data_IF_793222429351
#
_entry.id   IF_793222429351
#
_cell.length_a   1.000
_cell.length_b   1.000
_cell.length_c   1.000
_cell.angle_alpha   90.00
_cell.angle_beta   90.00
_cell.angle_gamma   90.00
#
_symmetry.space_group_name_H-M   'P 1'
#
loop_
_entity.id
_entity.type
_entity.pdbx_description
1 polymer ?
#
# COMPACT_ATOMS: atom_id res chain seq x y z
N UNK A 1 27.01 7.67 38.27
CA UNK A 1 26.19 8.32 37.70
C UNK A 1 25.63 7.37 36.66
N UNK A 2 24.86 6.35 36.10
CA UNK A 2 24.48 5.47 35.31
C UNK A 2 23.76 6.84 34.25
N UNK A 3 24.56 6.85 32.79
CA UNK A 3 23.56 7.76 31.86
C UNK A 3 22.16 6.95 31.52
N UNK A 4 21.12 7.81 31.53
CA UNK A 4 19.82 7.11 31.18
C UNK A 4 20.08 6.27 29.90
N UNK A 5 20.93 6.75 28.75
CA UNK A 5 21.12 6.52 27.58
C UNK A 5 21.74 5.05 27.56
N UNK A 6 22.51 4.93 28.30
CA UNK A 6 23.54 3.92 28.40
C UNK A 6 22.56 2.45 28.96
N UNK A 7 21.29 3.19 29.87
CA UNK A 7 20.68 1.80 30.33
C UNK A 7 19.75 2.00 29.02
N UNK A 8 19.05 2.67 28.00
CA UNK A 8 18.29 2.84 27.52
C UNK A 8 18.75 1.55 25.94
N UNK A 9 20.04 2.03 25.65
CA UNK A 9 20.23 1.40 24.62
C UNK A 9 20.74 -0.09 24.97
N UNK A 10 21.12 -0.50 26.28
CA UNK A 10 21.08 -2.17 26.70
C UNK A 10 19.29 -2.35 26.48
N UNK A 11 19.00 -2.11 26.91
CA UNK A 11 17.14 -2.55 26.78
C UNK A 11 16.97 -2.50 24.84
N UNK A 12 17.00 -1.42 23.79
CA UNK A 12 17.59 -1.48 22.96
C UNK A 12 18.18 -2.63 22.40
N UNK A 13 19.35 -3.15 23.14
CA UNK A 13 20.10 -4.37 22.36
C UNK A 13 19.07 -5.87 22.77
N UNK A 14 18.96 -5.89 24.28
CA UNK A 14 17.92 -6.65 24.06
C UNK A 14 16.57 -6.92 23.58
N UNK A 15 16.21 -5.56 22.97
CA UNK A 15 14.61 -5.81 22.18
C UNK A 15 15.32 -6.19 20.85
N UNK A 16 16.50 -5.49 20.51
CA UNK A 16 17.42 -6.17 18.84
C UNK A 16 17.40 -7.28 18.84
N UNK A 17 18.29 -8.50 19.87
CA UNK A 17 18.50 -9.63 19.74
C UNK A 17 17.51 -10.72 20.39
N UNK A 18 16.37 -9.96 20.39
CA UNK A 18 15.38 -10.68 20.74
C UNK A 18 15.03 -11.40 21.72
N UNK A 19 15.81 -10.91 23.41
CA UNK A 19 15.89 -11.31 24.58
C UNK A 19 14.76 -10.58 25.39
N UNK A 20 14.28 -9.21 24.60
CA UNK A 20 12.57 -8.97 24.97
C UNK A 20 12.12 -9.03 23.54
N UNK A 21 11.14 -9.68 23.13
CA UNK A 21 10.33 -9.70 22.32
C UNK A 21 9.28 -9.18 22.39
N UNK A 22 9.17 -8.64 20.82
CA UNK A 22 7.66 -7.77 20.65
C UNK A 22 6.12 -8.11 21.47
N UNK A 23 5.43 -7.45 22.17
CA UNK A 23 4.43 -7.72 22.79
C UNK A 23 4.80 -7.78 24.48
N UNK A 24 5.97 -7.97 24.77
CA UNK A 24 6.69 -8.41 25.81
C UNK A 24 6.13 -6.91 26.84
N UNK A 25 5.92 -6.90 28.07
CA UNK A 25 5.86 -6.23 28.94
C UNK A 25 6.56 -5.52 29.81
N UNK A 26 7.03 -4.48 29.75
CA UNK A 26 8.32 -3.93 30.14
C UNK A 26 7.75 -3.56 31.74
N UNK A 27 9.23 -4.47 33.03
CA UNK A 27 8.15 -3.98 34.47
C UNK A 27 8.15 -2.85 34.96
N UNK A 28 7.11 -2.47 36.00
CA UNK A 28 6.64 -1.27 36.53
C UNK A 28 7.93 0.08 36.45
N UNK A 29 8.03 1.34 36.32
CA UNK A 29 9.39 1.95 36.00
C UNK A 29 9.81 1.57 37.84
N UNK A 30 9.42 1.67 38.81
CA UNK A 30 9.76 1.08 40.11
C UNK A 30 10.37 -0.39 40.32
N UNK A 31 9.95 -1.41 39.73
CA UNK A 31 10.93 -2.56 39.83
C UNK A 31 11.91 -2.54 38.56
N UNK A 32 11.74 -1.91 37.20
CA UNK A 32 12.79 -1.58 36.48
C UNK A 32 14.42 -0.85 37.48
N UNK A 33 13.45 0.54 38.32
CA UNK A 33 14.84 1.11 38.58
C UNK A 33 15.30 0.16 39.76
N UNK A 34 15.23 -0.44 40.19
CA UNK A 34 15.51 -2.01 41.37
C UNK A 34 16.42 -2.43 40.51
N UNK A 35 15.72 -3.31 39.35
CA UNK A 35 16.64 -4.21 38.68
C UNK A 35 18.00 -3.71 38.15
N UNK A 36 17.92 -2.16 37.63
CA UNK A 36 18.94 -1.63 37.24
C UNK A 36 19.87 -1.20 37.79
N UNK A 37 19.60 -0.95 39.53
CA UNK A 37 20.67 -0.20 40.36
C UNK A 37 20.61 1.20 40.13
N UNK A 38 18.88 1.66 39.28
CA UNK A 38 19.15 3.68 39.56
C UNK A 38 18.04 4.31 39.48
N UNK A 39 17.51 5.18 39.67
CA UNK A 39 16.57 6.11 40.54
C UNK A 39 15.21 5.88 40.05
N UNK A 40 14.20 5.77 40.38
CA UNK A 40 12.94 5.95 39.95
C UNK A 40 13.18 7.27 38.53
N UNK A 41 13.49 8.23 38.93
CA UNK A 41 13.32 9.25 37.72
C UNK A 41 14.71 9.12 36.47
N UNK A 42 15.34 8.06 37.04
CA UNK A 42 15.90 7.72 35.78
C UNK A 42 15.70 6.96 35.02
N UNK A 43 14.62 5.74 36.20
CA UNK A 43 13.58 4.86 34.81
C UNK A 43 12.68 5.56 34.34
N UNK A 44 12.26 6.74 34.96
CA UNK A 44 11.37 7.34 33.82
C UNK A 44 11.67 8.12 32.68
N UNK A 45 12.77 8.37 32.62
CA UNK A 45 13.65 9.02 31.73
C UNK A 45 14.34 7.38 30.52
N UNK A 46 14.54 6.58 30.75
CA UNK A 46 15.20 5.41 30.23
C UNK A 46 13.39 5.27 29.28
N UNK A 47 12.73 5.24 30.09
CA UNK A 47 10.84 4.44 29.19
C UNK A 47 10.68 6.06 28.12
N UNK A 48 11.18 6.86 28.59
CA UNK A 48 10.66 7.85 27.51
C UNK A 48 11.51 8.00 26.50
N UNK A 49 12.84 7.45 27.03
CA UNK A 49 13.91 7.72 25.62
C UNK A 49 13.55 6.45 24.45
N UNK A 50 12.94 5.49 25.16
CA UNK A 50 12.63 4.14 24.10
C UNK A 50 11.29 4.38 23.71
N UNK A 51 10.17 4.65 23.97
CA UNK A 51 9.39 5.78 23.74
C UNK A 51 9.43 6.24 22.59
N UNK A 52 10.52 7.31 22.93
CA UNK A 52 11.28 8.59 21.68
C UNK A 52 11.44 7.63 20.57
N UNK A 53 12.53 6.75 20.78
CA UNK A 53 13.26 5.61 20.22
C UNK A 53 11.91 4.79 19.26
N UNK A 54 11.11 4.98 19.26
CA UNK A 54 9.69 3.89 18.73
C UNK A 54 9.78 2.60 19.64
N UNK A 55 10.86 1.90 20.33
CA UNK A 55 10.69 0.77 21.01
C UNK A 55 10.12 0.40 21.99
N UNK A 56 9.28 1.10 22.59
CA UNK A 56 7.78 1.12 23.41
C UNK A 56 7.02 1.76 23.24
N UNK A 57 5.98 1.44 23.81
CA UNK A 57 4.54 1.85 23.69
C UNK A 57 4.49 2.11 25.50
N UNK A 58 3.71 3.04 25.84
CA UNK A 58 2.77 3.23 26.85
C UNK A 58 1.51 3.03 27.15
N UNK A 59 0.54 2.42 27.72
CA UNK A 59 -0.46 2.46 28.01
C UNK A 59 -0.82 2.86 29.06
N UNK A 60 -1.86 4.03 29.04
CA UNK A 60 -2.60 4.12 30.49
C UNK A 60 -3.04 3.53 31.12
N UNK A 61 -3.00 2.84 32.60
CA UNK A 61 -3.43 1.74 33.51
C UNK A 61 -2.80 0.58 33.09
N UNK A 62 -1.95 0.37 32.59
CA UNK A 62 -1.88 -1.25 31.57
C UNK A 62 -0.72 -1.41 31.72
N UNK A 63 0.45 -0.51 31.51
CA UNK A 63 1.93 -0.71 31.26
C UNK A 63 2.36 0.03 30.06
N UNK A 64 4.32 -0.08 29.78
CA UNK A 64 4.93 -0.05 29.26
C UNK A 64 5.09 -1.22 28.16
N UNK A 65 5.06 -1.43 26.91
CA UNK A 65 4.77 -2.78 25.88
C UNK A 65 6.29 -2.74 24.99
N UNK A 66 7.11 -3.64 24.88
CA UNK A 66 7.77 -3.57 23.58
C UNK A 66 7.21 -3.52 22.19
N UNK A 67 7.43 -2.65 21.35
CA UNK A 67 7.10 -2.97 19.82
C UNK A 67 7.11 -3.63 18.81
N UNK A 68 6.49 -4.01 18.07
CA UNK A 68 6.54 -4.90 17.27
C UNK A 68 7.03 -4.25 16.28
N UNK A 69 8.55 -4.98 15.65
CA UNK A 69 9.19 -3.69 14.84
C UNK A 69 9.59 -2.42 14.98
N UNK A 70 10.42 -2.11 15.99
CA UNK A 70 10.75 -0.83 15.63
C UNK A 70 12.07 -0.10 15.02
N UNK A 71 12.54 -0.95 14.55
CA UNK A 71 13.70 -1.33 13.65
C UNK A 71 13.77 -1.50 12.14
N UNK A 72 12.53 -1.83 11.74
CA UNK A 72 12.45 -2.04 10.35
C UNK A 72 10.92 -1.78 10.01
N UNK A 73 10.87 -0.37 9.89
CA UNK A 73 9.08 0.16 9.71
C UNK A 73 9.33 0.84 8.33
N UNK A 74 10.98 0.56 7.41
CA UNK A 74 10.47 0.57 6.16
C UNK A 74 11.36 -0.67 5.74
N UNK A 75 10.70 -1.62 4.83
CA UNK A 75 9.87 -1.45 3.65
C UNK A 75 8.73 -2.74 3.90
N UNK A 76 8.30 -3.09 4.94
CA UNK A 76 7.72 -4.33 4.78
C UNK A 76 6.80 -4.56 3.79
N UNK A 77 6.07 -3.44 3.21
CA UNK A 77 5.26 -4.21 2.45
C UNK A 77 5.66 -4.12 0.78
N UNK A 78 7.11 -3.82 1.23
CA UNK A 78 7.69 -3.54 -0.68
C UNK A 78 8.75 -5.15 -1.20
N UNK A 79 8.88 -5.80 0.30
CA UNK A 79 9.81 -7.36 -0.09
C UNK A 79 8.54 -8.55 0.41
N UNK A 80 9.25 -9.55 0.16
CA UNK A 80 8.19 -10.62 0.93
C UNK A 80 8.99 -11.28 2.18
N UNK A 81 7.44 -11.41 2.75
CA UNK A 81 7.80 -11.94 4.52
C UNK A 81 8.84 -13.04 4.50
N UNK A 82 9.56 -12.63 5.22
CA UNK A 82 10.16 -14.20 5.64
C UNK A 82 8.84 -15.52 6.59
N UNK A 83 8.02 -15.07 6.41
CA UNK A 83 6.74 -15.71 7.08
C UNK A 83 6.47 -17.13 6.15
N UNK A 84 6.34 -18.42 6.65
CA UNK A 84 5.78 -19.33 5.87
C UNK A 84 4.41 -19.32 5.36
N UNK A 85 3.54 -18.14 5.61
CA UNK A 85 2.47 -17.32 5.47
C UNK A 85 2.79 -15.73 5.10
N UNK A 86 2.02 -15.68 3.94
CA UNK A 86 2.72 -14.06 4.05
C UNK A 86 1.33 -13.36 3.65
N UNK A 87 0.55 -12.76 4.26
CA UNK A 87 -0.29 -11.97 4.17
C UNK A 87 -0.65 -10.35 4.33
N UNK A 88 0.96 -9.92 3.93
CA UNK A 88 1.35 -8.57 4.14
C UNK A 88 1.61 -8.06 2.57
N UNK A 89 1.67 -8.95 2.00
CA UNK A 89 2.13 -8.60 0.33
C UNK A 89 0.76 -9.39 -0.56
N UNK A 90 0.24 -8.38 -1.48
CA UNK A 90 -0.67 -8.95 -2.39
C UNK A 90 -0.23 -8.85 -4.01
N UNK A 91 0.44 -10.03 -4.16
CA UNK A 91 0.85 -10.54 -5.01
C UNK A 91 -0.22 -11.87 -5.88
N UNK A 92 -1.02 -11.64 -6.89
CA UNK A 92 -1.60 -12.73 -7.21
C UNK A 92 -0.99 -13.24 -8.44
N UNK A 93 -0.43 -14.42 -8.18
CA UNK A 93 -0.12 -15.23 -9.31
C UNK A 93 -0.26 -16.73 -9.52
N UNK A 94 -1.63 -17.29 -10.70
CA UNK A 94 -2.49 -18.06 -10.80
C UNK A 94 -1.98 -18.97 -11.52
N UNK A 95 -2.41 -20.13 -10.91
CA UNK A 95 -2.04 -21.65 -11.58
C UNK A 95 -2.11 -21.57 -13.18
N UNK A 96 -0.96 -21.69 -13.98
CA UNK A 96 -0.98 -21.82 -15.38
C UNK A 96 -1.00 -20.46 -15.80
N UNK A 97 -0.64 -19.46 -15.44
CA UNK A 97 -0.65 -17.78 -15.48
C UNK A 97 0.77 -18.12 -16.27
N UNK A 98 2.28 -18.41 -16.04
CA UNK A 98 2.60 -18.47 -16.16
C UNK A 98 2.64 -19.34 -18.07
N UNK A 99 2.47 -20.32 -17.92
CA UNK A 99 2.34 -20.99 -19.41
C UNK A 99 1.60 -20.37 -20.42
N UNK A 100 0.44 -19.34 -20.04
CA UNK A 100 -0.66 -18.60 -20.60
C UNK A 100 0.35 -17.60 -21.17
N UNK A 101 1.44 -16.66 -20.15
CA UNK A 101 2.50 -15.48 -20.58
C UNK A 101 3.48 -16.02 -21.61
N UNK A 102 3.73 -17.16 -21.23
CA UNK A 102 4.82 -17.53 -22.02
C UNK A 102 4.11 -17.65 -23.91
N UNK A 103 3.26 -18.67 -23.69
CA UNK A 103 2.87 -18.21 -25.07
C UNK A 103 2.79 -16.97 -26.11
N UNK A 104 2.20 -16.09 -25.49
CA UNK A 104 2.21 -14.41 -25.61
C UNK A 104 3.97 -14.25 -26.03
N UNK A 105 4.70 -14.82 -25.11
CA UNK A 105 6.27 -14.18 -25.06
C UNK A 105 7.02 -14.96 -26.23
N UNK A 106 6.54 -16.00 -26.59
CA UNK A 106 7.53 -16.54 -27.38
C UNK A 106 7.39 -16.54 -29.28
N UNK A 107 6.63 -15.37 -29.55
CA UNK A 107 6.73 -14.62 -31.02
C UNK A 107 7.75 -13.42 -30.48
N UNK A 108 8.11 -12.91 -29.22
CA UNK A 108 8.75 -11.65 -29.31
C UNK A 108 10.65 -12.11 -29.19
N UNK A 109 10.98 -13.17 -29.46
CA UNK A 109 12.02 -13.72 -29.16
C UNK A 109 12.67 -13.86 -30.60
N UNK A 110 11.82 -13.72 -31.66
CA UNK A 110 12.10 -13.30 -32.73
C UNK A 110 12.99 -12.20 -33.26
N UNK A 111 14.39 -12.57 -34.19
CA UNK A 111 15.37 -11.38 -34.47
C UNK A 111 14.91 -9.79 -34.69
N UNK A 112 13.76 -10.23 -35.86
CA UNK A 112 13.53 -9.16 -36.42
C UNK A 112 12.53 -8.19 -35.29
N UNK A 113 11.71 -8.73 -34.34
CA UNK A 113 11.27 -8.46 -33.13
C UNK A 113 12.23 -8.07 -31.70
N UNK A 114 12.94 -8.76 -31.77
CA UNK A 114 14.25 -8.76 -30.66
C UNK A 114 15.14 -7.30 -31.18
N UNK A 115 15.12 -7.75 -32.26
CA UNK A 115 15.68 -6.26 -32.89
C UNK A 115 15.41 -5.14 -32.57
N UNK A 116 14.15 -4.63 -32.99
CA UNK A 116 13.73 -3.27 -32.40
C UNK A 116 13.60 -2.84 -30.38
N UNK A 117 12.94 -4.45 -29.54
CA UNK A 117 12.99 -4.37 -28.58
C UNK A 117 14.53 -3.81 -27.61
N UNK A 118 16.25 -3.69 -28.49
CA UNK A 118 17.35 -3.33 -27.90
C UNK A 118 17.04 -1.96 -28.22
N UNK A 119 16.27 -1.08 -29.06
CA UNK A 119 16.72 0.27 -28.91
C UNK A 119 15.49 1.09 -27.88
N UNK A 120 16.65 2.52 -27.26
CA UNK A 120 15.79 2.86 -26.37
C UNK A 120 14.47 3.45 -26.90
N UNK A 121 13.89 4.03 -25.55
CA UNK A 121 12.34 4.22 -25.32
C UNK A 121 12.33 5.40 -24.52
N UNK A 122 11.85 6.68 -24.95
CA UNK A 122 10.82 7.36 -23.93
C UNK A 122 9.88 7.16 -22.91
N UNK A 123 9.64 7.93 -22.32
CA UNK A 123 8.15 8.04 -21.56
C UNK A 123 7.17 8.02 -22.45
N UNK A 124 7.04 8.25 -23.59
CA UNK A 124 6.18 8.28 -24.29
C UNK A 124 5.30 7.28 -25.16
N UNK A 125 6.71 6.24 -24.78
CA UNK A 125 6.65 4.88 -25.42
C UNK A 125 6.60 5.14 -26.94
N UNK A 126 6.26 4.27 -27.79
CA UNK A 126 5.81 3.80 -29.48
C UNK A 126 4.20 4.59 -29.56
N UNK A 127 3.87 4.64 -31.18
CA UNK A 127 2.07 5.17 -30.50
C UNK A 127 1.36 3.87 -30.72
N UNK A 128 1.76 2.41 -31.03
CA UNK A 128 1.58 1.57 -31.04
C UNK A 128 1.16 0.83 -29.84
N UNK A 129 1.98 0.90 -28.40
CA UNK A 129 1.95 1.16 -27.29
C UNK A 129 1.25 1.90 -26.29
N UNK A 130 1.05 3.34 -27.33
CA UNK A 130 -0.19 4.00 -26.31
C UNK A 130 -1.30 3.58 -26.60
N UNK A 131 -1.78 3.13 -27.87
CA UNK A 131 -3.34 2.79 -28.04
C UNK A 131 -3.31 1.27 -27.71
N UNK A 132 -2.09 0.42 -27.55
CA UNK A 132 -2.75 -0.84 -26.38
C UNK A 132 -2.67 -0.95 -25.24
N UNK A 133 -1.93 0.44 -24.68
CA UNK A 133 -2.16 0.94 -23.13
C UNK A 133 -3.78 1.86 -22.81
N UNK A 134 -3.97 2.23 -23.75
CA UNK A 134 -5.32 3.06 -23.94
C UNK A 134 -6.52 1.96 -23.70
N UNK A 135 -6.43 0.94 -24.44
CA UNK A 135 -7.04 -0.45 -24.29
C UNK A 135 -7.21 -0.63 -22.86
N UNK A 136 -6.11 -1.03 -22.67
CA UNK A 136 -5.83 -1.99 -21.76
C UNK A 136 -6.41 -0.83 -20.35
N UNK A 137 -6.25 -0.02 -20.01
CA UNK A 137 -6.56 1.00 -19.10
C UNK A 137 -8.01 1.69 -19.08
N UNK A 138 -8.79 0.97 -20.12
CA UNK A 138 -10.42 1.43 -20.57
C UNK A 138 -11.09 0.44 -19.27
N UNK A 139 -12.01 1.10 -18.53
CA UNK A 139 -12.89 0.74 -17.92
C UNK A 139 -14.30 1.26 -17.62
N UNK A 140 -15.32 1.17 -17.24
CA UNK A 140 -17.04 1.47 -16.75
C UNK A 140 -16.95 2.65 -18.26
N UNK A 141 -16.78 2.31 -19.31
CA UNK A 141 -17.40 3.40 -20.26
C UNK A 141 -16.14 4.44 -20.52
N UNK A 142 -15.08 4.51 -19.86
CA UNK A 142 -14.01 5.64 -19.96
C UNK A 142 -12.66 5.08 -20.48
N UNK A 143 -12.00 5.49 -22.02
CA UNK A 143 -10.75 5.60 -22.62
C UNK A 143 -9.89 6.53 -22.85
N UNK A 144 -8.79 6.73 -22.19
CA UNK A 144 -7.54 7.82 -21.87
C UNK A 144 -7.22 7.54 -23.64
N UNK A 145 -7.36 8.94 -24.03
CA UNK A 145 -6.63 9.41 -25.47
C UNK A 145 -5.27 9.14 -25.43
N UNK A 146 -4.79 7.95 -26.26
CA UNK A 146 -3.69 7.82 -26.42
C UNK A 146 -2.38 8.49 -26.43
N UNK A 147 -2.22 10.26 -26.72
CA UNK A 147 -1.89 11.29 -26.39
C UNK A 147 -1.61 11.27 -25.11
N UNK A 148 -2.72 11.01 -24.06
CA UNK A 148 -1.83 11.08 -22.55
C UNK A 148 -1.41 10.12 -22.14
N UNK A 149 -1.30 8.75 -22.88
CA UNK A 149 -0.35 7.71 -21.90
C UNK A 149 1.00 8.45 -22.18
N UNK A 150 1.71 7.60 -20.71
CA UNK A 150 2.96 8.14 -20.25
C UNK A 150 3.71 6.57 -20.07
N UNK A 151 4.28 6.19 -19.72
CA UNK A 151 5.23 5.09 -19.69
C UNK A 151 6.34 5.11 -18.44
N UNK A 152 6.32 4.62 -16.83
CA UNK A 152 7.09 4.23 -16.33
C UNK A 152 8.17 2.56 -16.36
N UNK A 153 8.74 2.34 -15.61
CA UNK A 153 9.33 1.50 -15.76
C UNK A 153 8.39 0.02 -14.42
N UNK A 154 7.78 0.87 -13.88
CA UNK A 154 6.58 0.39 -12.91
C UNK A 154 5.74 1.33 -12.02
N UNK A 155 4.72 0.76 -11.61
CA UNK A 155 3.80 1.77 -10.86
C UNK A 155 4.25 2.46 -9.60
N UNK A 156 5.22 2.02 -8.66
CA UNK A 156 5.59 3.10 -7.63
C UNK A 156 6.86 4.47 -8.37
N UNK A 157 7.34 3.93 -9.52
CA UNK A 157 8.11 5.14 -10.29
C UNK A 157 6.97 6.12 -11.23
N UNK A 158 5.72 5.61 -11.63
CA UNK A 158 4.62 6.22 -12.06
C UNK A 158 4.27 6.84 -10.97
N UNK A 159 3.85 6.62 -9.74
CA UNK A 159 3.35 7.31 -8.82
C UNK A 159 4.58 8.44 -8.28
N UNK A 160 5.42 8.12 -7.79
CA UNK A 160 6.83 9.31 -7.69
C UNK A 160 7.20 10.10 -8.69
N UNK A 161 6.73 9.85 -10.15
CA UNK A 161 7.15 10.28 -11.39
C UNK A 161 5.51 11.92 -10.76
N UNK A 162 4.70 11.67 -10.69
CA UNK A 162 3.24 12.22 -10.61
C UNK A 162 3.64 12.88 -9.66
N UNK A 163 4.41 12.88 -8.58
CA UNK A 163 4.13 13.33 -7.44
C UNK A 163 5.48 14.79 -7.30
N UNK A 164 6.17 14.09 -7.99
CA UNK A 164 8.14 15.23 -8.34
C UNK A 164 7.19 15.71 -9.39
N UNK A 165 6.20 15.66 -10.18
CA UNK A 165 5.96 16.52 -11.60
C UNK A 165 4.99 17.79 -10.69
N UNK A 166 4.17 17.30 -9.24
CA UNK A 166 2.80 18.43 -9.31
C UNK A 166 3.49 18.80 -7.76
N UNK A 167 4.50 18.45 -7.17
CA UNK A 167 4.47 18.87 -5.51
C UNK A 167 6.27 19.29 -5.79
N UNK A 168 6.48 20.24 -5.58
CA UNK A 168 8.02 21.15 -5.44
C UNK A 168 8.15 20.29 -4.37
N UNK A 169 9.72 20.34 -4.06
CA UNK A 169 10.43 20.16 -2.68
C UNK A 169 10.08 21.30 -2.03
N UNK A 170 9.70 20.63 -0.36
CA UNK A 170 9.11 21.10 0.47
C UNK A 170 7.59 21.53 0.45
N UNK A 171 7.05 21.17 -1.06
CA UNK A 171 5.20 20.89 -0.69
C UNK A 171 4.42 20.26 0.13
N UNK A 172 3.56 20.00 -0.43
CA UNK A 172 2.78 19.90 0.65
C UNK A 172 1.77 18.67 -0.02
N UNK A 173 1.49 17.38 -0.03
CA UNK A 173 0.84 16.30 -0.91
C UNK A 173 -0.22 16.44 0.37
N UNK A 174 -1.57 16.28 -0.12
CA UNK A 174 -2.83 15.99 0.43
C UNK A 174 -2.89 14.58 0.59
N UNK A 175 -3.20 13.58 1.41
CA UNK A 175 -3.14 11.86 1.42
C UNK A 175 -4.26 11.30 2.33
N UNK A 176 -4.86 10.09 2.11
CA UNK A 176 -5.68 9.34 3.32
C UNK A 176 -5.09 9.21 4.54
N UNK A 177 -5.63 9.43 5.33
CA UNK A 177 -5.32 9.49 6.61
C UNK A 177 -4.77 8.23 6.94
N UNK A 178 -5.01 7.01 6.31
CA UNK A 178 -4.86 5.24 6.22
C UNK A 178 -4.68 5.52 4.63
N UNK A 179 -3.28 5.27 4.35
CA UNK A 179 -2.72 5.32 2.88
C UNK A 179 -2.18 4.69 2.05
N UNK A 180 -1.81 3.96 0.94
CA UNK A 180 -0.30 3.48 0.56
C UNK A 180 1.02 3.54 1.06
N UNK A 181 1.56 2.90 2.03
CA UNK A 181 2.93 2.78 2.67
C UNK A 181 3.65 3.79 1.76
N UNK A 182 3.74 3.47 0.29
CA UNK A 182 4.97 3.47 -0.27
C UNK A 182 5.09 4.69 -0.65
N UNK A 183 3.91 5.93 -0.47
CA UNK A 183 4.05 7.23 -0.91
C UNK A 183 4.63 8.06 0.35
N UNK A 184 4.79 7.76 1.83
CA UNK A 184 5.52 8.07 2.35
C UNK A 184 7.33 8.01 2.58
N UNK A 185 7.44 6.41 1.68
CA UNK A 185 9.35 6.74 1.16
C UNK A 185 9.27 7.81 -0.18
N UNK A 186 8.21 7.46 -0.86
CA UNK A 186 8.15 8.70 -2.02
C UNK A 186 8.48 10.11 -1.56
N UNK A 187 7.72 10.76 -0.85
CA UNK A 187 7.42 11.83 -0.07
C UNK A 187 8.56 12.27 0.49
N UNK A 188 9.07 11.28 1.09
CA UNK A 188 10.37 11.39 1.99
C UNK A 188 11.47 11.54 1.10
N UNK A 189 11.48 10.84 0.14
CA UNK A 189 12.66 11.07 -1.02
C UNK A 189 12.54 12.37 -1.53
N UNK A 190 11.01 12.94 -1.98
CA UNK A 190 11.17 13.65 -2.72
C UNK A 190 11.50 15.50 -2.01
N UNK A 191 11.45 14.90 -0.59
CA UNK A 191 11.59 16.17 0.55
C UNK A 191 10.36 17.16 0.36
N UNK A 192 9.14 15.94 0.30
CA UNK A 192 7.40 16.16 0.34
C UNK A 192 6.84 16.31 1.48
N UNK A 193 6.12 17.36 1.84
CA UNK A 193 5.55 16.67 3.16
C UNK A 193 3.81 16.56 2.98
N UNK A 194 3.49 15.43 3.45
CA UNK A 194 2.20 14.56 3.74
C UNK A 194 1.41 14.96 4.27
N UNK A 195 0.10 15.70 3.84
CA UNK A 195 -0.79 16.11 5.10
C UNK A 195 -1.76 14.90 5.61
N UNK A 196 -1.96 14.70 6.31
CA UNK A 196 -3.20 13.51 6.32
C UNK A 196 -4.74 14.37 6.22
N UNK A 197 -5.59 13.61 5.57
CA UNK A 197 -6.93 13.84 4.78
C UNK A 197 -8.10 12.81 5.60
N UNK A 198 -9.08 13.18 6.39
CA UNK A 198 -9.77 12.49 6.53
C UNK A 198 -10.53 11.66 6.04
N UNK A 199 -10.85 10.29 6.42
CA UNK A 199 -11.68 9.55 5.92
C UNK A 199 -13.03 9.13 6.50
N UNK A 200 -13.85 8.27 5.98
CA UNK A 200 -15.17 7.56 6.67
C UNK A 200 -15.75 6.69 5.76
N UNK A 201 -16.53 6.12 5.54
CA UNK A 201 -17.15 4.66 5.34
C UNK A 201 -16.68 4.53 3.85
N UNK A 202 -16.96 5.87 2.98
CA UNK A 202 -17.14 6.39 1.56
C UNK A 202 -15.57 6.48 1.33
N UNK A 203 -14.98 6.85 1.83
CA UNK A 203 -13.19 6.95 1.70
C UNK A 203 -13.03 8.45 1.76
N UNK A 204 -12.52 9.14 1.14
CA UNK A 204 -11.85 10.45 1.51
C UNK A 204 -13.01 11.41 1.39
N UNK A 205 -12.90 12.31 3.00
CA UNK A 205 -13.70 13.56 2.98
C UNK A 205 -13.00 15.10 2.38
N UNK A 206 -14.31 15.01 1.23
CA UNK A 206 -14.13 16.36 0.71
C UNK A 206 -14.06 17.58 1.12
N UNK A 207 -14.83 17.99 2.57
CA UNK A 207 -14.23 18.76 3.37
C UNK A 207 -13.11 19.08 4.06
N UNK A 208 -12.94 17.47 4.54
CA UNK A 208 -11.16 17.55 5.08
C UNK A 208 -9.88 18.12 3.71
N UNK A 209 -10.03 18.10 2.70
CA UNK A 209 -9.36 18.79 1.64
C UNK A 209 -9.48 20.55 1.98
N UNK A 210 -10.31 20.74 1.83
CA UNK A 210 -10.89 21.94 1.67
C UNK A 210 -10.12 22.60 3.38
N UNK A 211 -10.52 22.09 4.42
CA UNK A 211 -10.00 22.26 5.64
C UNK A 211 -8.42 22.09 6.06
N UNK A 212 -8.10 21.64 5.46
CA UNK A 212 -6.17 21.18 5.30
C UNK A 212 -5.36 22.35 4.45
N UNK A 213 -6.42 22.64 2.97
CA UNK A 213 -5.93 24.10 2.21
C UNK A 213 -6.41 25.34 2.75
N UNK A 214 -7.51 25.27 3.56
CA UNK A 214 -7.42 26.75 3.83
C UNK A 214 -5.89 26.88 4.83
N UNK A 215 -5.81 25.86 5.73
CA UNK A 215 -4.57 25.74 7.16
C UNK A 215 -3.48 25.94 6.62
N UNK A 216 -2.92 25.59 4.99
CA UNK A 216 -1.72 26.12 4.55
C UNK A 216 -2.08 25.31 3.12
N UNK A 217 -1.78 26.13 1.84
CA UNK A 217 -1.71 25.52 0.34
C UNK A 217 -1.22 23.85 0.75
N UNK A 218 -2.08 22.94 -0.14
CA UNK A 218 -1.67 21.95 -0.91
C UNK A 218 -1.19 21.73 -2.38
N UNK A 219 -0.67 21.30 -2.41
CA UNK A 219 0.19 21.39 -4.25
C UNK A 219 -0.51 19.87 -4.80
N UNK A 220 -1.09 19.15 -4.68
CA UNK A 220 -1.79 18.13 -4.77
C UNK A 220 -2.26 17.26 -3.75
N UNK A 221 -3.43 16.13 -4.47
CA UNK A 221 -3.93 15.29 -3.74
C UNK A 221 -3.46 13.83 -3.89
N UNK A 222 -2.73 12.77 -3.19
CA UNK A 222 -3.53 11.46 -3.57
C UNK A 222 -4.70 10.52 -2.80
N UNK A 223 -5.23 9.98 -3.84
CA UNK A 223 -6.09 9.10 -3.12
C UNK A 223 -6.09 7.81 -4.23
N UNK A 224 -7.39 6.89 -3.71
CA UNK A 224 -7.06 5.68 -4.33
C UNK A 224 -8.44 5.36 -3.85
N UNK A 225 -9.26 5.74 -4.93
CA UNK A 225 -10.60 5.93 -4.74
C UNK A 225 -11.98 4.60 -5.32
N UNK A 226 -10.60 3.82 -5.98
CA UNK A 226 -11.28 2.22 -5.98
C UNK A 226 -10.58 1.34 -5.28
N UNK A 227 -11.40 0.29 -4.30
CA UNK A 227 -10.56 -0.57 -3.59
C UNK A 227 -9.73 -0.40 -2.87
N UNK A 228 -9.60 0.63 -2.06
CA UNK A 228 -8.60 1.58 -1.59
C UNK A 228 -7.61 0.88 -0.21
N UNK A 229 -6.18 0.70 -0.60
CA UNK A 229 -5.97 0.33 0.17
C UNK A 229 -5.00 0.78 1.62
N UNK A 230 -5.38 0.54 2.74
CA UNK A 230 -5.72 -1.18 3.17
C UNK A 230 -7.39 -1.15 3.07
N UNK A 231 -7.70 -0.18 3.26
CA UNK A 231 -9.43 -0.43 3.73
C UNK A 231 -10.66 -0.99 2.80
N UNK A 232 -9.87 -1.46 1.95
CA UNK A 232 -10.71 -2.26 0.28
C UNK A 232 -12.40 -1.30 0.26
N UNK A 233 -12.56 0.06 0.46
CA UNK A 233 -13.65 0.84 0.04
C UNK A 233 -13.52 1.55 -1.60
N UNK A 234 -14.64 1.67 -2.37
CA UNK A 234 -14.81 2.31 -3.15
C UNK A 234 -15.45 2.80 -2.96
N UNK A 235 -15.39 4.63 -3.50
CA UNK A 235 -16.00 5.73 -3.12
C UNK A 235 -16.91 5.80 -4.44
N UNK A 236 -18.49 6.09 -3.58
CA UNK A 236 -19.59 5.65 -4.33
C UNK A 236 -19.88 7.29 -5.19
N UNK A 237 -20.16 7.33 -6.12
CA UNK A 237 -20.20 8.24 -7.51
C UNK A 237 -20.51 9.47 -6.92
N UNK A 238 -21.43 10.00 -5.74
CA UNK A 238 -21.60 10.92 -4.96
C UNK A 238 -20.69 11.57 -4.27
N UNK A 239 -20.18 10.61 -3.58
CA UNK A 239 -18.83 10.74 -2.88
C UNK A 239 -17.54 11.45 -4.09
N UNK A 240 -17.45 11.00 -5.06
CA UNK A 240 -16.48 11.14 -6.40
C UNK A 240 -17.12 12.58 -7.18
N UNK A 241 -17.84 12.70 -7.29
CA UNK A 241 -18.61 14.15 -7.82
C UNK A 241 -18.44 15.23 -6.71
N UNK A 242 -18.54 15.01 -5.47
CA UNK A 242 -18.52 16.04 -4.61
C UNK A 242 -16.76 16.25 -4.48
N UNK A 243 -16.22 15.44 -4.02
CA UNK A 243 -14.74 15.59 -4.23
C UNK A 243 -14.28 16.15 -5.44
N UNK A 244 -14.59 16.16 -6.90
CA UNK A 244 -14.16 16.70 -8.10
C UNK A 244 -14.66 18.47 -8.12
N UNK A 245 -15.55 18.54 -7.35
CA UNK A 245 -16.01 19.52 -7.55
C UNK A 245 -14.96 20.69 -6.43
N UNK A 246 -14.65 20.12 -4.98
CA UNK A 246 -14.04 20.92 -4.00
C UNK A 246 -12.27 21.13 -4.67
N UNK A 247 -11.63 19.83 -5.75
CA UNK A 247 -10.76 20.06 -6.29
C UNK A 247 -10.30 20.65 -7.60
N UNK A 248 -11.67 20.97 -7.86
CA UNK A 248 -11.78 22.33 -9.03
C UNK A 248 -11.56 23.72 -8.18
N UNK A 249 -12.95 23.77 -7.36
CA UNK A 249 -12.82 25.22 -6.84
C UNK A 249 -11.61 25.80 -6.40
N UNK A 250 -10.38 24.56 -5.50
CA UNK A 250 -9.21 24.79 -5.18
C UNK A 250 -8.84 24.62 -6.07
N UNK A 251 -8.67 24.51 -7.58
CA UNK A 251 -7.38 24.39 -8.40
C UNK A 251 -6.55 23.40 -8.25
N UNK A 252 -6.79 22.17 -7.24
CA UNK A 252 -5.73 21.24 -6.97
C UNK A 252 -5.83 20.02 -8.11
N UNK A 253 -4.45 19.75 -8.30
CA UNK A 253 -4.42 18.33 -9.03
C UNK A 253 -4.36 17.28 -8.18
N UNK A 254 -4.93 15.87 -8.77
CA UNK A 254 -4.94 14.81 -7.87
C UNK A 254 -4.38 13.76 -8.58
N UNK A 255 -3.69 12.78 -7.97
CA UNK A 255 -3.14 11.88 -8.32
C UNK A 255 -4.17 10.48 -7.63
N UNK A 256 -4.81 10.15 -8.96
CA UNK A 256 -5.56 8.94 -8.74
C UNK A 256 -4.28 7.29 -8.72
N UNK A 257 -4.20 7.06 -7.76
CA UNK A 257 -4.10 5.30 -8.09
C UNK A 257 -4.49 4.49 -8.14
N UNK A 258 -4.67 3.79 -9.19
CA UNK A 258 -5.92 2.84 -9.79
C UNK A 258 -5.41 1.63 -9.75
N UNK A 259 -3.91 1.20 -9.50
CA UNK A 259 -3.44 -0.16 -9.51
C UNK A 259 -4.24 -1.07 -9.42
N UNK A 260 -5.28 -1.07 -8.58
CA UNK A 260 -6.58 -1.89 -8.42
C UNK A 260 -7.32 -2.10 -9.28
N UNK A 261 -7.73 -1.23 -10.13
CA UNK A 261 -9.31 -0.44 -10.58
C UNK A 261 -9.39 -1.74 -11.69
N UNK A 262 -9.02 -2.26 -12.27
CA UNK A 262 -9.07 -3.16 -13.50
C UNK A 262 -10.10 -4.43 -12.39
N UNK A 263 -9.81 -4.89 -10.95
CA UNK A 263 -10.99 -5.29 -10.70
C UNK A 263 -12.19 -5.29 -10.65
N UNK A 264 -12.71 -4.08 -10.40
CA UNK A 264 -13.84 -3.48 -10.93
C UNK A 264 -14.04 -2.53 -12.24
N UNK A 265 -13.72 -3.73 -13.69
CA UNK A 265 -14.04 -2.92 -14.39
C UNK A 265 -14.67 -2.06 -15.28
N UNK A 266 -16.30 -2.47 -14.45
CA UNK A 266 -17.47 -1.48 -14.54
C UNK A 266 -17.31 -0.36 -14.37
N UNK A 267 -16.87 0.28 -13.38
CA UNK A 267 -16.45 1.57 -12.70
C UNK A 267 -15.83 2.24 -13.39
N UNK A 268 -15.95 3.86 -13.74
CA UNK A 268 -15.05 4.69 -14.59
C UNK A 268 -14.35 4.51 -13.76
N UNK A 269 -12.99 5.26 -13.72
CA UNK A 269 -11.87 6.23 -12.92
C UNK A 269 -12.08 7.70 -12.47
N UNK A 270 -12.05 7.76 -11.93
CA UNK A 270 -11.98 9.29 -11.09
C UNK A 270 -11.68 10.34 -12.03
N UNK A 271 -10.08 9.84 -13.13
CA UNK A 271 -10.09 10.52 -14.26
C UNK A 271 -11.09 10.82 -15.16
N UNK A 272 -12.53 10.23 -14.92
CA UNK A 272 -13.11 10.09 -15.94
C UNK A 272 -14.38 11.62 -16.10
N UNK A 273 -13.98 11.73 -14.19
CA UNK A 273 -14.88 13.18 -13.85
C UNK A 273 -14.30 14.10 -13.68
N UNK A 274 -12.82 14.21 -13.96
CA UNK A 274 -12.25 15.01 -13.68
C UNK A 274 -10.64 15.38 -14.46
N UNK A 275 -10.67 15.20 -15.96
CA UNK A 275 -9.81 14.67 -17.02
C UNK A 275 -8.60 16.09 -16.75
N UNK A 276 -9.08 17.09 -15.89
CA UNK A 276 -8.10 17.87 -16.41
C UNK A 276 -6.92 18.45 -15.37
N UNK A 277 -7.50 17.40 -14.18
CA UNK A 277 -6.86 17.75 -13.27
C UNK A 277 -6.10 16.49 -12.41
N UNK A 278 -6.48 15.20 -13.10
CA UNK A 278 -6.46 14.20 -12.62
C UNK A 278 -5.11 13.44 -13.54
N UNK A 279 -4.02 12.99 -12.61
CA UNK A 279 -3.09 12.19 -12.86
C UNK A 279 -3.39 10.95 -12.31
N UNK A 280 -4.08 9.67 -13.32
CA UNK A 280 -4.12 8.04 -12.92
C UNK A 280 -2.63 7.28 -13.42
N UNK A 281 -2.70 6.74 -12.13
CA UNK A 281 -1.55 6.31 -12.06
C UNK A 281 -1.63 4.36 -12.55
N UNK A 282 -1.23 3.60 -13.05
CA UNK A 282 -1.68 2.43 -12.74
C UNK A 282 -0.31 1.22 -13.48
N UNK A 283 -0.59 -0.07 -13.26
CA UNK A 283 0.42 -0.63 -14.00
C UNK A 283 0.15 -2.45 -14.12
N UNK A 284 1.04 -3.24 -14.53
CA UNK A 284 0.86 -4.70 -14.58
C UNK A 284 1.42 -5.26 -13.57
N UNK A 285 1.89 -4.85 -12.35
CA UNK A 285 2.13 -5.68 -11.45
C UNK A 285 0.84 -6.27 -10.70
N UNK A 286 -0.09 -5.67 -10.88
CA UNK A 286 -1.72 -6.27 -10.01
C UNK A 286 -2.10 -6.87 -10.95
N UNK A 287 -2.69 -6.19 -12.16
CA UNK A 287 -2.92 -7.31 -13.67
C UNK A 287 -2.55 -8.21 -14.20
N UNK A 288 -0.87 -7.96 -14.02
CA UNK A 288 0.04 -9.37 -14.38
C UNK A 288 0.59 -10.25 -13.80
N UNK A 289 1.70 -9.85 -13.36
CA UNK A 289 2.51 -10.07 -12.25
C UNK A 289 3.55 -9.11 -11.75
N UNK A 290 4.06 -9.24 -10.29
CA UNK A 290 5.18 -8.15 -10.15
C UNK A 290 6.73 -7.69 -10.56
N UNK A 291 6.76 -9.62 -10.94
CA UNK A 291 7.94 -9.19 -11.94
C UNK A 291 8.13 -8.93 -13.44
N UNK A 292 6.82 -8.81 -13.98
CA UNK A 292 6.67 -8.54 -15.42
C UNK A 292 5.56 -7.25 -15.42
N UNK A 293 6.34 -6.34 -14.74
CA UNK A 293 5.50 -4.73 -14.58
C UNK A 293 6.29 -3.67 -15.74
N UNK A 294 5.38 -3.11 -15.65
CA UNK A 294 5.20 -1.85 -16.51
C UNK A 294 4.26 -0.57 -16.03
N UNK A 295 4.68 0.58 -16.01
CA UNK A 295 4.14 1.36 -14.94
C UNK A 295 3.55 2.74 -16.05
N UNK A 296 2.18 2.84 -15.95
CA UNK A 296 1.24 3.58 -16.32
C UNK A 296 0.80 5.12 -15.91
N UNK A 297 1.13 6.23 -16.66
CA UNK A 297 -0.19 7.42 -16.22
C UNK A 297 -0.55 7.86 -17.41
N UNK A 298 -1.72 8.35 -17.24
CA UNK A 298 -2.46 9.05 -17.92
C UNK A 298 -2.96 10.41 -16.97
N UNK A 299 -2.12 11.24 -18.11
CA UNK A 299 -1.91 12.73 -17.91
C UNK A 299 -2.81 13.47 -18.42
N UNK A 300 -3.69 14.47 -17.89
CA UNK A 300 -3.98 15.98 -18.39
C UNK A 300 -3.54 16.74 -19.75
N UNK A 301 -4.29 16.92 -20.86
CA UNK A 301 -3.17 17.08 -21.73
C UNK A 301 -1.64 18.01 -21.34
N UNK A 302 -2.70 19.60 -20.76
CA UNK A 302 -1.93 20.67 -20.18
C UNK A 302 -0.31 19.88 -19.65
N UNK A 303 -0.43 19.07 -19.11
CA UNK A 303 0.81 18.45 -17.94
C UNK A 303 1.15 17.34 -18.47
N UNK A 304 1.31 16.91 -19.79
CA UNK A 304 1.99 15.23 -20.37
C UNK A 304 3.59 15.64 -20.39
N UNK A 305 3.94 16.67 -20.86
CA UNK A 305 5.41 17.58 -21.01
C UNK A 305 6.51 17.36 -19.89
N UNK A 306 4.87 17.83 -18.66
CA UNK A 306 6.18 17.84 -17.74
C UNK A 306 6.45 16.74 -16.77
N UNK A 307 5.43 16.20 -16.81
CA UNK A 307 5.21 14.42 -16.39
C UNK A 307 5.92 13.74 -16.97
N UNK A 308 6.23 13.67 -18.46
CA UNK A 308 7.29 13.10 -19.41
C UNK A 308 8.71 14.01 -18.52
N UNK A 309 8.57 14.68 -18.64
CA UNK A 309 10.06 15.52 -18.21
C UNK A 309 10.35 14.82 -16.61
N UNK A 310 9.30 14.72 -15.73
CA UNK A 310 9.62 13.97 -14.77
C UNK A 310 10.24 12.57 -14.41
N UNK A 311 9.33 12.11 -15.56
CA UNK A 311 9.93 9.99 -15.95
C UNK A 311 11.15 10.24 -16.19
N UNK A 312 11.71 11.50 -17.19
CA UNK A 312 13.52 11.17 -17.94
C UNK A 312 14.07 11.49 -16.76
N UNK A 313 14.12 12.38 -15.99
CA UNK A 313 14.97 13.10 -14.55
C UNK A 313 15.16 12.51 -13.64
N UNK A 314 13.76 11.42 -13.04
CA UNK A 314 14.15 10.31 -12.29
C UNK A 314 14.67 9.08 -12.48
N UNK A 315 14.69 9.26 -14.00
CA UNK A 315 15.52 7.66 -14.51
C UNK A 315 14.79 6.41 -14.64
N UNK A 316 13.24 6.88 -14.67
CA UNK A 316 11.82 6.20 -14.55
C UNK A 316 10.98 5.70 -15.94
N UNK A 317 11.79 5.54 -17.01
CA UNK A 317 11.93 5.64 -18.10
C UNK A 317 11.62 3.86 -18.29
N UNK A 318 10.53 3.40 -19.12
CA UNK A 318 10.26 1.93 -19.37
C UNK A 318 11.16 1.30 -19.76
N UNK A 319 11.71 -0.16 -19.84
CA UNK A 319 12.18 -0.96 -21.40
C UNK A 319 11.33 -1.09 -22.27
N UNK A 320 11.67 -1.06 -23.88
CA UNK A 320 10.87 -0.89 -25.09
C UNK A 320 10.21 -2.43 -25.05
N UNK A 321 11.24 -3.25 -24.23
CA UNK A 321 10.83 -4.68 -24.62
C UNK A 321 9.61 -5.12 -23.67
N UNK A 322 9.43 -4.42 -22.20
CA UNK A 322 8.20 -4.40 -21.51
C UNK A 322 6.74 -3.89 -22.24
N UNK A 323 7.28 -2.53 -23.23
CA UNK A 323 5.95 -2.46 -24.18
C UNK A 323 5.13 -3.20 -25.40
N UNK A 324 6.95 -3.84 -26.02
CA UNK A 324 6.11 -4.98 -26.63
C UNK A 324 5.46 -6.06 -26.06
N UNK A 325 5.74 -6.34 -25.01
CA UNK A 325 5.46 -7.74 -24.14
C UNK A 325 3.28 -7.22 -24.00
N UNK A 326 2.95 -5.72 -23.12
CA UNK A 326 2.00 -5.45 -23.04
C UNK A 326 0.93 -5.16 -24.23
N UNK A 327 1.49 -4.64 -25.38
CA UNK A 327 0.95 -4.82 -26.53
C UNK A 327 0.67 -5.61 -27.20
N UNK A 328 1.96 -7.06 -26.79
CA UNK A 328 1.06 -8.29 -27.29
C UNK A 328 0.49 -9.24 -26.89
N UNK A 329 0.21 -9.17 -25.00
CA UNK A 329 -0.67 -9.90 -23.96
C UNK A 329 -2.29 -8.53 -24.70
N UNK A 330 -2.11 -7.44 -24.96
CA UNK A 330 -3.61 -6.94 -24.93
C UNK A 330 -3.89 -7.39 -26.64
N UNK A 331 -3.00 -7.27 -27.16
CA UNK A 331 -3.66 -7.50 -28.34
C UNK A 331 -3.82 -9.01 -29.07
N UNK A 332 -3.59 -9.87 -28.19
CA UNK A 332 -4.21 -11.20 -28.47
C UNK A 332 -5.02 -12.21 -27.34
N UNK A 333 -5.46 -11.34 -26.60
CA UNK A 333 -6.78 -11.52 -25.38
C UNK A 333 -5.96 -11.85 -24.17
N UNK A 334 -4.10 -11.91 -24.10
CA UNK A 334 -3.78 -12.67 -22.91
C UNK A 334 -3.99 -11.98 -21.62
N UNK A 335 -4.10 -10.37 -21.98
CA UNK A 335 -4.10 -9.54 -20.26
C UNK A 335 -5.90 -9.53 -20.28
N UNK A 336 -6.77 -9.66 -20.87
CA UNK A 336 -7.99 -9.52 -20.59
C UNK A 336 -8.34 -11.21 -19.88
N UNK A 337 -8.09 -12.27 -20.23
CA UNK A 337 -8.10 -13.48 -19.64
C UNK A 337 -7.20 -13.40 -18.30
N UNK A 338 -5.95 -12.70 -18.10
CA UNK A 338 -5.43 -12.93 -16.69
C UNK A 338 -6.27 -12.04 -15.92
N UNK A 339 -6.85 -11.14 -16.16
CA UNK A 339 -7.84 -10.13 -15.39
C UNK A 339 -9.05 -10.53 -15.13
N UNK A 340 -9.74 -11.50 -16.29
CA UNK A 340 -11.22 -12.16 -16.15
C UNK A 340 -10.90 -13.17 -14.69
N UNK A 341 -9.79 -14.19 -14.81
CA UNK A 341 -8.98 -15.13 -13.85
C UNK A 341 -8.77 -14.33 -12.48
N UNK A 342 -8.37 -13.41 -12.51
CA UNK A 342 -8.06 -12.74 -11.38
C UNK A 342 -9.09 -11.95 -10.22
N UNK A 343 -10.11 -11.49 -11.43
CA UNK A 343 -11.36 -11.42 -10.79
C UNK A 343 -12.26 -12.41 -10.19
N UNK A 344 -12.20 -13.03 -10.83
CA UNK A 344 -12.52 -14.60 -9.84
C UNK A 344 -12.16 -15.37 -8.51
N UNK A 345 -10.70 -15.49 -8.99
CA UNK A 345 -9.89 -15.82 -7.63
C UNK A 345 -9.97 -14.62 -6.55
N UNK A 346 -10.36 -13.34 -7.02
CA UNK A 346 -10.59 -12.49 -5.84
C UNK A 346 -11.84 -12.38 -4.77
N UNK A 347 -13.02 -12.66 -6.23
CA UNK A 347 -13.87 -12.89 -5.39
C UNK A 347 -14.18 -14.57 -4.49
N UNK A 348 -13.53 -15.57 -5.18
CA UNK A 348 -13.54 -17.11 -4.37
C UNK A 348 -12.40 -16.45 -2.81
N UNK A 349 -12.11 -15.43 -3.16
CA UNK A 349 -10.24 -15.78 -1.53
C UNK A 349 -11.69 -14.46 -0.47
N UNK A 350 -12.35 -13.75 -1.26
CA UNK A 350 -12.87 -13.09 -0.18
C UNK A 350 -14.37 -14.02 0.27
N UNK A 351 -15.00 -14.44 -0.47
CA UNK A 351 -16.30 -15.66 0.18
C UNK A 351 -15.02 -16.55 1.22
N UNK A 352 -14.14 -17.01 0.98
CA UNK A 352 -13.35 -17.62 1.54
C UNK A 352 -13.35 -16.85 3.10
N UNK A 353 -12.38 -15.57 3.16
CA UNK A 353 -12.36 -14.75 4.30
C UNK A 353 -13.68 -14.91 4.87
N UNK A 354 -14.91 -14.12 4.37
CA UNK A 354 -16.00 -14.22 5.06
C UNK A 354 -16.52 -15.25 5.65
N UNK A 355 -16.30 -16.18 5.13
CA UNK A 355 -16.52 -17.31 6.34
C UNK A 355 -15.41 -17.96 7.07
N UNK A 356 -14.22 -17.62 7.08
CA UNK A 356 -13.43 -18.22 8.08
C UNK A 356 -13.50 -17.30 9.20
N UNK A 357 -14.13 -15.80 8.81
CA UNK A 357 -13.09 -14.32 9.86
C UNK A 357 -14.61 -14.03 9.84
N UNK A 358 -15.79 -14.87 10.41
CA UNK A 358 -17.74 -14.66 10.66
C UNK A 358 -17.29 -14.23 11.27
N UNK A 359 -18.39 -13.79 12.22
CA UNK A 359 -18.18 -12.79 13.33
C UNK A 359 -17.15 -11.65 14.19
N UNK A 360 -16.52 -11.47 13.04
CA UNK A 360 -15.22 -10.39 13.42
C UNK A 360 -15.57 -9.24 12.77
N UNK A 361 -15.32 -8.25 12.94
CA UNK A 361 -15.55 -6.58 12.32
C UNK A 361 -14.59 -6.95 10.92
N UNK A 362 -15.00 -7.59 9.90
CA UNK A 362 -14.29 -7.80 8.91
C UNK A 362 -14.60 -6.58 7.83
N UNK A 363 -14.22 -5.39 6.97
CA UNK A 363 -14.16 -5.06 6.22
C UNK A 363 -13.52 -5.04 5.10
N UNK A 364 -14.42 -5.52 4.00
CA UNK A 364 -14.22 -5.92 2.46
C UNK A 364 -14.57 -5.76 1.16
N UNK A 365 -14.28 -5.62 -0.04
CA UNK A 365 -15.35 -5.97 -0.79
C UNK A 365 -14.78 -7.07 -1.44
N UNK A 366 -16.09 -7.53 -2.33
CA UNK A 366 -16.35 -9.17 -2.55
C UNK A 366 -15.23 -9.06 -3.81
N UNK A 367 -14.61 -7.95 -4.73
CA UNK A 367 -13.87 -8.56 -5.44
C UNK A 367 -11.79 -7.98 -5.14
N UNK A 368 -12.35 -7.61 -4.07
CA UNK A 368 -10.87 -7.07 -3.53
C UNK A 368 -9.68 -8.40 -3.25
N UNK A 369 -8.59 -8.52 -3.58
CA UNK A 369 -7.23 -8.59 -2.98
C UNK A 369 -7.33 -8.75 -1.61
N UNK A 370 -7.83 -7.83 -0.42
CA UNK A 370 -7.25 -8.06 0.78
C UNK A 370 -8.91 -7.21 1.16
N UNK A 371 -8.71 -7.54 2.75
CA UNK A 371 -9.33 -6.86 3.69
C UNK A 371 -8.65 -6.73 4.97
N UNK A 372 -9.78 -5.31 5.86
CA UNK A 372 -9.45 -4.41 7.05
C UNK A 372 -10.07 -5.49 8.24
N UNK A 373 -9.42 -5.64 8.88
CA UNK A 373 -9.87 -6.44 10.49
C UNK A 373 -9.36 -5.38 11.26
N UNK A 374 -10.66 -4.82 12.03
CA UNK A 374 -10.90 -4.16 13.34
C UNK A 374 -10.77 -5.36 14.37
N UNK A 375 -9.43 -5.52 15.24
CA UNK A 375 -9.25 -6.26 16.10
C UNK A 375 -10.36 -6.49 17.25
N UNK A 376 -10.50 -7.33 17.87
CA UNK A 376 -11.44 -7.57 19.49
C UNK A 376 -10.77 -7.01 20.21
N UNK A 377 -11.95 -6.36 21.07
CA UNK A 377 -11.34 -5.25 22.40
C UNK A 377 -11.07 -6.43 23.08
N UNK A 378 -10.08 -5.39 23.80
CA UNK A 378 -8.73 -6.03 24.08
C UNK A 378 -7.13 -6.27 23.26
N UNK A 379 -7.14 -6.44 22.42
CA UNK A 379 -6.25 -6.65 21.38
C UNK A 379 -5.86 -5.42 20.71
N UNK A 380 -4.37 -5.41 20.60
CA UNK A 380 -3.27 -3.85 19.98
C UNK A 380 -3.16 -5.22 18.70
N UNK A 381 -2.52 -3.93 17.79
CA UNK A 381 -2.31 -4.57 16.56
C UNK A 381 -0.61 -5.29 16.49
N UNK A 382 0.07 -4.63 17.26
CA UNK A 382 1.48 -4.68 17.67
C UNK A 382 1.37 -6.63 18.12
N UNK A 383 0.93 -6.70 19.09
CA UNK A 383 0.61 -7.89 19.98
C UNK A 383 0.11 -9.17 19.20
N UNK A 384 -1.25 -8.70 18.50
CA UNK A 384 -1.87 -9.23 17.52
C UNK A 384 -1.11 -9.78 16.24
N UNK A 385 -0.12 -8.97 15.75
CA UNK A 385 0.80 -9.28 14.68
C UNK A 385 1.99 -9.97 14.78
N UNK A 386 2.47 -9.80 16.37
CA UNK A 386 3.80 -10.83 17.33
C UNK A 386 3.21 -12.40 17.37
N UNK A 387 1.76 -12.38 17.96
CA UNK A 387 1.60 -13.72 18.06
C UNK A 387 1.11 -14.27 16.86
N UNK A 388 0.69 -14.12 15.71
CA UNK A 388 0.37 -14.49 14.12
C UNK A 388 1.71 -14.84 13.71
N UNK A 389 2.80 -14.02 14.22
CA UNK A 389 4.23 -13.71 13.74
C UNK A 389 4.79 -16.05 14.41
N UNK A 390 4.28 -15.70 15.70
CA UNK A 390 4.77 -17.35 16.18
C UNK A 390 4.21 -18.17 15.55
N UNK A 391 2.84 -18.47 14.64
CA UNK A 391 2.56 -19.27 13.70
C UNK A 391 2.98 -19.27 12.62
N UNK A 392 3.89 -18.34 12.28
CA UNK A 392 4.56 -17.94 11.19
C UNK A 392 3.49 -16.68 9.75
N UNK A 393 2.94 -16.85 10.68
CA UNK A 393 2.16 -15.96 9.43
C UNK A 393 2.45 -14.21 9.42
N UNK A 394 2.78 -13.40 8.34
CA UNK A 394 3.03 -12.24 8.58
C UNK A 394 1.43 -11.58 8.01
N UNK A 395 1.17 -10.83 8.85
CA UNK A 395 -0.07 -9.51 9.05
C UNK A 395 0.60 -8.04 9.03
N UNK A 396 -0.15 -7.26 8.06
CA UNK A 396 -0.08 -5.77 7.96
C UNK A 396 -0.48 -4.66 9.00
N UNK A 397 0.28 -4.67 10.23
CA UNK A 397 -0.95 -3.37 11.09
C UNK A 397 -1.27 -2.20 10.72
N UNK A 398 -2.12 -1.54 11.28
CA UNK A 398 -2.68 -0.69 10.95
C UNK A 398 -1.99 0.95 10.56
N UNK A 399 -0.97 0.85 11.69
CA UNK A 399 0.31 2.14 11.53
C UNK A 399 1.17 1.76 10.42
N UNK A 400 1.25 0.84 9.55
CA UNK A 400 1.69 0.52 8.66
C UNK A 400 1.29 1.45 7.67
N UNK A 401 -0.03 1.60 7.32
CA UNK A 401 -1.04 2.80 6.69
C UNK A 401 -1.05 3.85 7.14
N UNK A 402 -1.04 3.97 7.83
CA UNK A 402 -1.15 5.51 8.93
C UNK A 402 -0.09 6.45 8.83
N UNK A 403 -0.72 7.48 8.17
CA UNK A 403 0.34 8.74 7.77
C UNK A 403 0.56 9.39 9.41
N UNK A 404 -0.24 8.99 10.41
CA UNK A 404 0.51 9.47 12.00
C UNK A 404 0.57 7.86 12.52
N UNK A 405 1.56 7.35 12.75
CA UNK A 405 1.32 6.08 13.51
C UNK A 405 0.96 5.80 14.70
N UNK A 406 0.92 7.17 16.29
CA UNK A 406 0.16 6.90 16.95
C UNK A 406 -1.25 7.09 16.83
N UNK A 407 -1.99 7.60 15.66
CA UNK A 407 -3.40 7.87 15.75
C UNK A 407 -3.97 6.27 15.03
N UNK A 408 -3.09 5.51 14.48
CA UNK A 408 -3.17 4.15 14.05
C UNK A 408 -4.60 3.20 14.42
N UNK A 409 -5.45 2.97 14.44
CA UNK A 409 -7.01 2.14 14.81
C UNK A 409 -6.38 0.82 15.35
N UNK A 410 -6.44 0.06 16.33
CA UNK A 410 -6.27 -1.44 16.45
C UNK A 410 -6.31 -2.37 15.41
N UNK A 411 -6.39 -2.28 14.13
CA UNK A 411 -6.68 -3.18 13.10
C UNK A 411 -5.25 -3.55 12.03
N UNK A 412 -5.92 -4.51 11.71
CA UNK A 412 -4.77 -5.37 10.44
C UNK A 412 -5.36 -5.54 9.06
N UNK A 413 -4.58 -5.48 8.28
CA UNK A 413 -4.82 -5.66 6.90
C UNK A 413 -4.36 -6.92 6.50
N UNK A 414 -5.30 -7.76 6.17
CA UNK A 414 -5.06 -9.05 5.38
C UNK A 414 -5.10 -9.01 3.99
N UNK A 415 -3.46 -8.96 3.26
CA UNK A 415 -3.78 -9.51 1.72
C UNK A 415 -4.30 -10.85 1.71
N UNK A 416 -5.14 -11.18 0.63
CA UNK A 416 -5.34 -12.74 0.33
C UNK A 416 -4.69 -12.83 -0.96
N UNK A 417 -4.02 -12.40 -2.26
CA UNK A 417 -3.19 -12.40 -2.87
C UNK A 417 -2.44 -13.61 -2.74
N UNK A 418 -1.37 -13.47 -2.18
CA UNK A 418 0.14 -14.30 -1.65
C UNK A 418 -0.27 -15.48 -1.56
N UNK A 419 -1.00 -16.17 -0.70
CA UNK A 419 -0.65 -17.20 -0.34
C UNK A 419 -1.45 -18.11 -1.49
N UNK A 420 -1.14 -19.94 -1.73
CA UNK A 420 -2.07 -21.03 -2.35
C UNK A 420 -3.60 -20.96 -2.02
N UNK A 421 -4.47 -21.32 -2.53
CA UNK A 421 -5.94 -21.29 -1.72
C UNK A 421 -5.92 -22.41 -0.89
N UNK A 422 -4.97 -23.48 -0.94
CA UNK A 422 -5.41 -24.40 0.35
C UNK A 422 -4.76 -24.35 1.32
N UNK A 423 -3.70 -22.88 1.32
CA UNK A 423 -3.24 -22.32 2.36
C UNK A 423 -3.72 -21.23 3.22
N UNK A 424 -4.64 -20.30 2.38
CA UNK A 424 -5.11 -19.05 3.26
C UNK A 424 -6.14 -19.76 4.20
N UNK A 425 -7.04 -20.62 4.25
CA UNK A 425 -8.19 -21.06 4.77
C UNK A 425 -7.49 -21.34 5.85
N UNK A 426 -6.68 -22.38 6.01
CA UNK A 426 -5.79 -22.99 7.78
C UNK A 426 -5.57 -21.79 8.23
N UNK A 427 -4.74 -20.87 7.73
CA UNK A 427 -3.89 -19.97 8.09
C UNK A 427 -5.33 -18.33 8.41
N UNK A 428 -6.02 -18.22 7.94
CA UNK A 428 -7.53 -17.32 8.31
C UNK A 428 -8.11 -17.98 9.58
N UNK A 429 -8.38 -19.11 9.63
CA UNK A 429 -8.71 -20.20 11.13
C UNK A 429 -7.76 -19.88 12.06
N UNK A 430 -6.44 -20.05 11.93
CA UNK A 430 -5.21 -19.87 12.96
C UNK A 430 -5.56 -18.48 13.62
N UNK A 431 -5.55 -17.67 12.57
CA UNK A 431 -5.66 -16.09 13.25
C UNK A 431 -6.88 -15.52 13.64
N UNK A 432 -8.20 -16.67 13.26
CA UNK A 432 -9.16 -16.41 14.11
C UNK A 432 -9.34 -17.02 15.85
N UNK A 433 -8.59 -18.43 15.84
CA UNK A 433 -7.99 -18.78 17.04
C UNK A 433 -7.27 -17.92 17.87
N UNK A 434 -6.62 -17.55 17.44
CA UNK A 434 -5.93 -15.92 18.18
C UNK A 434 -6.51 -15.23 18.55
N UNK A 435 -7.26 -14.45 17.81
CA UNK A 435 -8.22 -13.08 18.09
C UNK A 435 -9.37 -13.40 19.10
N UNK A 436 -9.52 -15.11 18.98
CA UNK A 436 -10.83 -15.62 20.23
C UNK A 436 -10.39 -15.62 21.22
N UNK A 437 -8.85 -16.01 21.47
CA UNK A 437 -8.01 -16.15 23.06
C UNK A 437 -7.49 -14.80 23.65
N UNK A 438 -7.64 -14.63 24.76
CA UNK A 438 -7.09 -13.65 25.50
C UNK A 438 -5.95 -13.26 25.15
N UNK A 439 -5.69 -12.28 25.17
CA UNK A 439 -4.06 -11.91 24.83
C UNK A 439 -2.84 -11.73 25.65
N UNK A 440 -3.47 -12.47 26.90
CA UNK A 440 -2.55 -12.83 28.31
C UNK A 440 -2.23 -13.97 28.14
N UNK A 441 -3.54 -14.94 27.80
CA UNK A 441 -3.18 -16.70 27.78
C UNK A 441 -1.97 -16.58 26.88
N UNK A 442 -1.68 -15.88 25.67
CA UNK A 442 -0.85 -16.21 24.59
C UNK A 442 0.94 -16.21 24.42
N UNK A 443 0.69 -15.05 26.33
CA UNK A 443 1.91 -13.97 26.35
C UNK A 443 3.03 -15.31 27.55
N UNK A 444 1.72 -16.52 27.80
CA UNK A 444 2.30 -16.86 29.19
C UNK A 444 3.46 -18.57 28.73
N UNK A 445 3.07 -18.71 27.30
CA UNK A 445 4.48 -20.10 26.50
C UNK A 445 5.28 -19.14 25.93
#
# INVERSE_FOLDING_TARGET
>A
MSDYRNVADTVAEEIRSGALRPGDRLPPQRTFARRHGIAESTATRVYRELARRGLTVGEVGRGTYVRAGAETAAPALTEPAAARVDLELNHSTLPGHAALLAEGLAPLTRPDILGDALRPVGAAGTPAAREAAADLLARGGWRPGPGQVLFAGNGRQAVSAAVAALVPPGGRLGVEELTYPVIRTVAARLGVTLVPLAMDEEGLVPGAVEQAHRRAPLHAVYTQPTLHNPLSLTAPPARLAALAEVLTRLDLPVVEDAVWGFLRGELPPFAALSPERTVLVDSLSKRVAPGLTLGFLVAPPARTDTLATSLRSGGWTPMRFALEVMRRWQRDGTAEKLVADKRRDAAERQALAARRLDGFDIRGDARAYHCWWRLPKGWRADTFVAAAARHGIAVAPAAAFAVRRDSAPHAVRLALASPPAGVLGPALDTLAGIARSAPEDLLAD
#
